data_IF_624966083745
#
_entry.id   IF_624966083745
#
_cell.length_a   1.000
_cell.length_b   1.000
_cell.length_c   1.000
_cell.angle_alpha   90.00
_cell.angle_beta   90.00
_cell.angle_gamma   90.00
#
_symmetry.space_group_name_H-M   'P 1'
#
loop_
_entity.id
_entity.type
_entity.pdbx_description
1 polymer ?
#
# COMPACT_ATOMS: atom_id res chain seq x y z
N UNK A 1 14.69 -3.79 -19.88
CA UNK A 1 15.55 -4.96 -19.66
C UNK A 1 14.72 -5.74 -18.34
N UNK A 2 13.98 -6.98 -19.38
CA UNK A 2 12.61 -8.00 -18.68
C UNK A 2 14.09 -8.67 -17.97
N UNK A 3 13.76 -8.87 -16.29
CA UNK A 3 14.33 -9.93 -15.65
C UNK A 3 13.86 -10.90 -15.09
N UNK A 4 14.23 -12.03 -15.70
CA UNK A 4 13.77 -13.43 -15.77
C UNK A 4 13.50 -13.53 -14.26
N UNK A 5 12.41 -13.71 -13.31
CA UNK A 5 12.27 -14.34 -12.37
C UNK A 5 12.04 -15.81 -12.42
N UNK A 6 11.91 -16.01 -13.35
CA UNK A 6 11.36 -17.80 -13.49
C UNK A 6 12.65 -18.64 -13.57
N UNK A 7 13.73 -18.28 -13.08
CA UNK A 7 15.07 -19.16 -12.72
C UNK A 7 15.66 -19.02 -11.53
N UNK A 8 16.36 -19.67 -11.62
CA UNK A 8 17.52 -19.54 -10.49
C UNK A 8 16.77 -19.76 -9.13
N UNK A 9 17.83 -19.29 -7.69
CA UNK A 9 17.28 -19.93 -6.47
C UNK A 9 15.76 -18.81 -6.23
N UNK A 10 15.16 -19.29 -5.88
CA UNK A 10 13.79 -18.56 -5.60
C UNK A 10 13.87 -17.47 -4.41
N UNK A 11 14.53 -18.44 -3.39
CA UNK A 11 14.97 -17.86 -1.97
C UNK A 11 15.94 -16.22 -2.17
N UNK A 12 16.81 -16.61 -3.00
CA UNK A 12 17.70 -14.87 -3.33
C UNK A 12 16.54 -13.93 -4.40
N UNK A 13 15.85 -14.69 -5.04
CA UNK A 13 15.62 -13.52 -5.96
C UNK A 13 14.14 -13.30 -5.14
N UNK A 14 13.39 -13.52 -4.39
CA UNK A 14 12.74 -13.22 -3.30
C UNK A 14 13.16 -11.67 -2.32
N UNK A 15 14.12 -11.90 -1.98
CA UNK A 15 15.19 -11.13 -1.37
C UNK A 15 15.60 -9.81 -2.39
N UNK A 16 16.06 -10.35 -3.58
CA UNK A 16 16.44 -9.47 -4.26
C UNK A 16 15.36 -8.02 -4.77
N UNK A 17 14.34 -8.91 -4.88
CA UNK A 17 12.83 -8.17 -5.49
C UNK A 17 12.31 -7.45 -4.81
N UNK A 18 12.07 -7.18 -3.53
CA UNK A 18 11.89 -7.10 -2.20
C UNK A 18 12.48 -6.12 -1.22
N UNK A 19 13.81 -6.36 -1.41
CA UNK A 19 14.89 -5.57 -1.02
C UNK A 19 14.56 -3.90 -1.27
N UNK A 20 14.64 -3.44 -2.66
CA UNK A 20 14.12 -2.29 -3.28
C UNK A 20 12.76 -1.68 -3.48
N UNK A 21 11.88 -2.87 -2.94
CA UNK A 21 10.76 -2.10 -2.61
C UNK A 21 9.91 -2.41 -1.57
N UNK A 22 10.33 -2.64 -0.71
CA UNK A 22 10.66 -2.21 1.36
C UNK A 22 11.30 -1.05 1.48
N UNK A 23 12.37 -0.41 0.68
CA UNK A 23 12.93 0.94 0.63
C UNK A 23 12.63 1.80 -0.02
N UNK A 24 11.48 1.53 -0.86
CA UNK A 24 10.57 2.56 -1.56
C UNK A 24 9.59 2.72 -0.69
N UNK A 25 8.89 2.18 -0.23
CA UNK A 25 7.68 2.00 0.90
C UNK A 25 8.12 2.90 2.36
N UNK A 26 9.46 2.61 2.54
CA UNK A 26 10.49 3.47 3.73
C UNK A 26 10.38 4.68 3.43
N UNK A 27 10.77 5.05 2.02
CA UNK A 27 10.99 6.39 1.43
C UNK A 27 9.86 6.88 1.39
N UNK A 28 8.64 6.17 1.25
CA UNK A 28 7.21 6.63 1.21
C UNK A 28 6.82 7.41 2.48
N UNK A 29 7.64 6.77 3.43
CA UNK A 29 6.61 6.74 4.85
C UNK A 29 7.84 8.30 5.48
N UNK A 30 9.08 8.40 4.88
CA UNK A 30 9.94 9.03 5.25
C UNK A 30 9.33 10.72 5.20
N UNK A 31 9.25 11.01 3.45
CA UNK A 31 8.91 12.12 2.60
C UNK A 31 7.35 12.47 3.40
N UNK A 32 6.70 11.78 3.66
CA UNK A 32 5.34 12.32 4.38
C UNK A 32 5.29 12.19 6.24
N UNK A 33 6.69 11.78 6.66
CA UNK A 33 6.58 12.36 7.83
C UNK A 33 7.76 13.80 7.96
N UNK A 34 8.49 14.04 6.91
CA UNK A 34 9.47 15.21 6.43
C UNK A 34 8.50 16.65 6.20
N UNK A 35 7.39 16.26 5.10
CA UNK A 35 6.36 17.21 5.38
C UNK A 35 5.77 17.90 6.48
N UNK A 36 5.46 16.68 7.62
CA UNK A 36 4.95 17.05 8.77
C UNK A 36 6.00 17.67 9.81
N UNK A 37 7.54 17.51 9.79
CA UNK A 37 8.39 18.42 10.50
C UNK A 37 8.11 19.24 9.88
N UNK A 38 8.74 19.36 8.96
CA UNK A 38 9.15 20.65 7.92
C UNK A 38 7.91 21.59 8.35
N UNK A 39 6.65 21.88 8.16
CA UNK A 39 5.58 22.24 8.86
C UNK A 39 5.61 22.48 9.74
N UNK A 40 5.85 21.71 10.84
CA UNK A 40 5.69 22.13 12.48
C UNK A 40 6.49 23.09 12.82
N UNK A 41 7.99 23.10 11.89
CA UNK A 41 8.76 24.11 12.46
C UNK A 41 8.58 25.54 12.17
N UNK A 42 8.31 25.78 10.57
CA UNK A 42 8.08 27.23 9.95
C UNK A 42 6.31 27.72 10.17
N UNK A 43 5.62 26.86 9.96
CA UNK A 43 4.08 27.31 10.47
C UNK A 43 3.54 26.84 11.45
N UNK A 44 2.03 27.77 12.08
CA UNK A 44 1.30 27.35 13.13
C UNK A 44 0.83 26.03 12.95
N UNK A 45 0.04 25.93 14.01
CA UNK A 45 -0.28 24.66 14.44
C UNK A 45 -1.98 24.35 13.06
N UNK A 46 -2.33 25.54 12.74
CA UNK A 46 -3.41 25.42 12.38
C UNK A 46 -2.80 24.66 10.57
N UNK A 47 -1.89 25.33 10.22
CA UNK A 47 -1.12 24.63 8.95
C UNK A 47 -0.65 23.48 8.87
N UNK A 48 -0.40 23.13 10.48
CA UNK A 48 0.50 21.46 10.22
C UNK A 48 -0.90 20.90 10.41
N UNK A 49 -2.28 20.73 10.88
CA UNK A 49 -3.39 20.51 11.47
C UNK A 49 -4.24 20.54 9.58
N UNK A 50 -3.89 21.02 9.38
CA UNK A 50 -4.57 21.03 7.60
C UNK A 50 -3.82 20.26 6.60
N UNK A 51 -2.49 19.74 6.82
CA UNK A 51 -1.56 19.08 6.44
C UNK A 51 -1.61 17.49 6.56
N UNK A 52 -2.02 17.76 8.09
CA UNK A 52 -2.21 16.79 8.66
C UNK A 52 -3.19 15.16 8.36
N UNK A 53 -4.42 16.28 7.96
CA UNK A 53 -5.71 15.62 7.74
C UNK A 53 -5.67 15.57 6.46
N UNK A 54 -5.13 16.21 5.72
CA UNK A 54 -5.05 16.26 4.43
C UNK A 54 -4.08 15.03 3.07
N UNK A 55 -3.01 15.12 4.59
CA UNK A 55 -1.99 13.96 4.29
C UNK A 55 -2.52 12.29 3.83
N UNK A 56 -3.45 12.26 5.34
CA UNK A 56 -4.43 11.01 5.73
C UNK A 56 -5.34 10.64 4.39
N UNK A 57 -6.19 11.89 3.82
CA UNK A 57 -7.35 11.75 2.58
C UNK A 57 -5.83 11.25 0.93
N UNK A 58 -4.94 11.88 1.35
CA UNK A 58 -4.30 11.50 0.21
C UNK A 58 -3.31 10.48 0.41
N UNK A 59 -3.08 9.66 1.87
CA UNK A 59 -2.38 8.92 1.40
C UNK A 59 -3.85 7.24 1.16
N UNK A 60 -4.99 7.49 1.86
CA UNK A 60 -5.81 6.57 1.46
C UNK A 60 -6.25 6.82 -0.13
N UNK A 61 -6.10 7.80 -1.19
CA UNK A 61 -6.32 7.36 -2.27
C UNK A 61 -4.92 6.86 -2.90
N UNK A 62 -3.33 7.06 -2.27
CA UNK A 62 -2.17 6.91 -2.90
C UNK A 62 -2.56 4.81 -3.12
N UNK A 63 -3.06 4.81 -1.56
CA UNK A 63 -2.85 3.11 -1.65
C UNK A 63 -3.96 2.36 -2.37
N UNK A 64 -5.26 2.99 -2.49
CA UNK A 64 -6.44 2.52 -3.75
C UNK A 64 -5.64 2.65 -5.04
N UNK A 65 -4.79 3.79 -5.37
CA UNK A 65 -4.64 3.80 -6.52
C UNK A 65 -3.40 2.55 -6.96
N UNK A 66 -2.43 2.18 -5.95
CA UNK A 66 -1.46 1.09 -6.08
C UNK A 66 -2.32 -0.28 -5.59
N UNK A 67 -2.53 0.06 -4.86
CA UNK A 67 -4.24 -1.28 -4.88
C UNK A 67 -4.86 -1.68 -6.37
N UNK A 68 -5.25 -0.81 -6.91
CA UNK A 68 -5.67 -0.83 -8.51
C UNK A 68 -4.49 -1.27 -9.40
N UNK A 69 -3.71 -0.61 -9.25
CA UNK A 69 -2.29 -0.93 -10.08
C UNK A 69 -1.62 -2.02 -10.10
N UNK A 70 -1.92 -3.35 -8.91
CA UNK A 70 -1.50 -4.06 -8.84
C UNK A 70 -2.52 -5.40 -10.19
N UNK A 71 -3.54 -5.32 -10.68
CA UNK A 71 -3.89 -5.59 -11.66
C UNK A 71 -3.12 -5.92 -12.88
N UNK A 72 -2.07 -4.37 -13.29
CA UNK A 72 -1.19 -4.43 -14.47
C UNK A 72 0.15 -4.91 -13.61
N UNK A 73 0.08 -4.59 -12.99
CA UNK A 73 1.74 -5.35 -12.53
C UNK A 73 1.09 -7.04 -12.70
N UNK A 74 0.43 -8.24 -12.65
CA UNK A 74 -0.13 -8.79 -12.51
C UNK A 74 -0.11 -9.47 -14.02
N UNK A 75 -0.83 -8.73 -14.84
CA UNK A 75 -1.18 -9.06 -15.92
C UNK A 75 -0.09 -8.85 -17.08
N UNK A 76 0.97 -7.65 -16.36
CA UNK A 76 2.48 -7.67 -17.31
C UNK A 76 2.89 -8.71 -16.55
N UNK A 77 3.29 -9.07 -15.46
CA UNK A 77 3.67 -9.95 -14.72
C UNK A 77 3.69 -11.60 -15.52
N UNK A 78 2.61 -11.50 -15.83
CA UNK A 78 2.12 -13.65 -16.68
C UNK A 78 2.45 -13.24 -18.16
N UNK A 79 2.32 -12.24 -18.97
CA UNK A 79 2.72 -11.92 -20.57
C UNK A 79 4.37 -12.09 -20.46
N UNK A 80 5.02 -11.31 -19.73
CA UNK A 80 6.44 -11.79 -19.18
C UNK A 80 6.88 -13.11 -19.73
N UNK A 81 6.46 -13.76 -18.47
CA UNK A 81 6.68 -15.22 -18.21
C UNK A 81 6.57 -16.11 -19.16
N UNK A 82 4.98 -15.41 -20.13
CA UNK A 82 5.04 -16.22 -20.70
C UNK A 82 5.71 -16.06 -22.32
N UNK A 83 6.30 -15.01 -22.10
CA UNK A 83 7.24 -14.41 -23.53
C UNK A 83 6.32 -13.96 -24.47
N UNK A 84 5.46 -13.33 -24.37
CA UNK A 84 4.33 -12.77 -25.31
C UNK A 84 4.49 -11.36 -25.33
N UNK A 85 5.43 -10.76 -25.88
CA UNK A 85 6.24 -8.96 -26.42
C UNK A 85 4.53 -8.46 -26.54
N UNK A 86 3.71 -9.11 -27.50
CA UNK A 86 2.47 -8.10 -28.12
C UNK A 86 1.56 -7.84 -27.01
N UNK A 87 1.18 -8.99 -26.08
CA UNK A 87 0.72 -8.85 -25.10
C UNK A 87 1.09 -7.84 -23.64
N UNK A 88 2.45 -8.20 -23.81
CA UNK A 88 3.25 -6.87 -23.12
C UNK A 88 2.66 -6.03 -23.29
N UNK A 89 2.79 -5.13 -24.75
CA UNK A 89 3.08 -3.75 -25.21
C UNK A 89 1.53 -3.48 -24.94
N UNK A 90 0.40 -4.44 -25.29
CA UNK A 90 -1.45 -3.93 -25.26
C UNK A 90 -1.71 -4.08 -23.88
N UNK A 91 -0.94 -4.90 -23.12
CA UNK A 91 -1.58 -4.45 -21.82
C UNK A 91 -1.08 -3.30 -20.82
N UNK A 92 0.35 -3.04 -21.71
CA UNK A 92 0.98 -1.47 -21.49
C UNK A 92 0.21 -0.86 -21.14
N UNK A 93 0.09 -0.51 -22.69
CA UNK A 93 -1.07 0.43 -23.74
C UNK A 93 -2.18 0.88 -22.55
N UNK A 94 -2.91 -0.18 -22.62
CA UNK A 94 -4.21 -0.36 -21.93
C UNK A 94 -4.00 0.27 -20.85
N UNK A 95 -2.88 -0.05 -19.62
CA UNK A 95 -2.77 0.25 -18.85
C UNK A 95 -2.90 1.54 -18.42
N UNK A 96 -1.93 2.23 -18.84
CA UNK A 96 -1.66 3.69 -19.13
C UNK A 96 -2.90 4.26 -19.50
N UNK A 97 -3.72 3.89 -20.51
CA UNK A 97 -4.91 4.94 -20.85
C UNK A 97 -6.09 4.74 -20.00
N UNK A 98 -6.33 3.43 -19.15
CA UNK A 98 -6.97 3.52 -17.66
C UNK A 98 -6.82 3.98 -17.29
N UNK A 99 -5.83 4.48 -16.52
CA UNK A 99 -5.31 5.41 -15.45
C UNK A 99 -5.42 6.66 -15.53
N UNK A 100 -4.84 6.70 -17.08
CA UNK A 100 -4.60 7.94 -17.33
C UNK A 100 -6.34 8.64 -17.14
N UNK A 101 -7.39 7.91 -17.55
CA UNK A 101 -8.66 8.08 -18.18
C UNK A 101 -9.15 8.40 -16.77
N UNK A 102 -9.02 7.48 -15.97
CA UNK A 102 -9.57 7.63 -14.54
C UNK A 102 -9.14 8.68 -13.61
N UNK A 103 -7.22 9.28 -13.53
CA UNK A 103 -6.74 9.89 -13.24
C UNK A 103 -7.87 11.00 -13.35
N UNK A 104 -7.99 11.36 -14.74
CA UNK A 104 -9.34 12.61 -14.64
C UNK A 104 -10.32 12.58 -14.24
N UNK A 105 -10.74 11.72 -14.12
CA UNK A 105 -12.19 11.50 -13.77
C UNK A 105 -12.44 11.69 -12.35
N UNK A 106 -10.85 11.32 -11.41
CA UNK A 106 -11.23 11.12 -9.97
C UNK A 106 -10.49 12.96 -9.93
N UNK A 107 -9.62 13.12 -10.55
CA UNK A 107 -9.44 15.03 -10.46
C UNK A 107 -10.49 15.81 -10.31
N UNK A 108 -11.47 15.24 -11.37
CA UNK A 108 -12.73 16.15 -11.26
C UNK A 108 -13.33 16.09 -10.30
N UNK A 109 -13.80 14.83 -10.19
CA UNK A 109 -14.83 14.74 -9.13
C UNK A 109 -14.36 15.17 -7.56
N UNK A 110 -12.94 14.82 -7.22
CA UNK A 110 -12.51 15.34 -6.07
C UNK A 110 -12.54 16.73 -5.79
N UNK A 111 -12.47 17.73 -7.06
CA UNK A 111 -12.08 18.70 -6.99
C UNK A 111 -13.32 19.59 -6.45
N UNK A 112 -14.45 18.73 -6.87
CA UNK A 112 -15.89 18.92 -6.77
C UNK A 112 -16.37 18.75 -5.64
N UNK A 113 -15.56 17.69 -4.99
CA UNK A 113 -16.04 17.17 -3.73
C UNK A 113 -14.63 17.26 -2.13
N UNK A 114 -13.84 18.73 -3.02
CA UNK A 114 -13.15 18.98 -2.02
C UNK A 114 -13.44 19.23 -0.49
N UNK A 115 -14.68 20.43 -0.38
CA UNK A 115 -15.23 21.17 0.85
C UNK A 115 -15.90 20.21 1.25
N UNK A 116 -17.22 19.14 0.62
CA UNK A 116 -17.31 17.69 1.58
C UNK A 116 -16.58 17.02 2.07
N UNK A 117 -15.34 16.79 1.51
CA UNK A 117 -14.49 16.35 1.92
C UNK A 117 -13.98 16.09 3.47
N UNK A 118 -13.60 17.93 3.21
CA UNK A 118 -13.09 18.48 4.35
C UNK A 118 -13.32 18.41 5.97
N UNK A 119 -14.99 18.74 5.40
CA UNK A 119 -16.30 18.73 6.40
C UNK A 119 -16.56 17.45 7.10
N UNK A 120 -16.48 16.33 6.12
CA UNK A 120 -17.07 15.05 6.65
C UNK A 120 -15.56 14.53 7.48
N UNK A 121 -14.19 14.55 7.24
CA UNK A 121 -13.18 14.39 8.26
C UNK A 121 -12.95 15.52 9.43
N UNK A 122 -14.22 16.12 9.82
CA UNK A 122 -14.18 16.81 11.02
C UNK A 122 -13.27 17.61 11.29
N UNK A 123 -12.80 18.08 10.12
CA UNK A 123 -11.42 19.07 10.10
C UNK A 123 -11.62 20.54 11.44
N UNK A 124 -10.94 20.50 11.87
CA UNK A 124 -11.13 22.38 13.00
C UNK A 124 -11.39 23.08 12.09
N UNK A 125 -12.26 24.06 12.81
CA UNK A 125 -12.55 25.28 11.41
C UNK A 125 -11.50 26.14 11.48
N UNK A 126 -10.87 26.63 11.76
CA UNK A 126 -9.24 27.10 11.69
C UNK A 126 -8.51 26.36 10.66
N UNK A 127 -8.56 25.58 10.78
CA UNK A 127 -7.81 24.68 10.08
C UNK A 127 -8.56 24.45 8.20
N UNK A 128 -9.79 24.36 8.26
CA UNK A 128 -10.48 24.38 6.94
C UNK A 128 -10.00 24.61 5.92
N UNK A 129 -9.60 26.01 5.40
CA UNK A 129 -9.62 26.82 4.86
C UNK A 129 -8.14 26.27 4.22
N UNK A 130 -7.07 26.28 4.91
CA UNK A 130 -5.55 25.55 4.88
C UNK A 130 -5.85 23.78 4.16
N UNK A 131 -6.90 22.86 4.89
CA UNK A 131 -7.66 21.53 4.09
C UNK A 131 -7.46 21.56 2.73
N UNK A 132 -8.46 22.49 2.62
CA UNK A 132 -9.03 22.77 1.20
C UNK A 132 -8.25 23.12 -0.18
N UNK A 133 -7.08 24.84 0.69
CA UNK A 133 -6.40 24.73 -0.30
C UNK A 133 -5.73 23.69 -0.02
N UNK A 134 -4.76 22.72 0.08
CA UNK A 134 -3.73 21.55 0.48
C UNK A 134 -4.58 20.32 -0.79
N UNK A 135 -5.96 20.10 -0.26
CA UNK A 135 -6.01 18.46 -0.91
C UNK A 135 -6.71 19.64 -2.27
N UNK A 136 -7.32 20.59 -2.71
CA UNK A 136 -7.29 21.03 -3.95
C UNK A 136 -5.90 20.95 -4.89
N UNK A 137 -4.53 21.44 -4.89
CA UNK A 137 -3.17 21.52 -5.28
C UNK A 137 -3.15 19.97 -5.21
N UNK A 138 -3.10 18.67 -4.41
CA UNK A 138 -3.17 17.74 -4.63
C UNK A 138 -3.81 16.83 -5.56
N UNK A 139 -4.83 17.63 -5.35
CA UNK A 139 -6.40 16.55 -6.11
C UNK A 139 -5.47 16.74 -7.64
N UNK A 140 -5.33 18.75 -8.05
CA UNK A 140 -5.02 18.76 -9.75
C UNK A 140 -3.43 17.83 -9.62
N UNK A 141 -2.68 17.15 -8.90
CA UNK A 141 -1.43 16.38 -9.07
C UNK A 141 -1.85 15.04 -8.92
N UNK A 142 -3.26 14.23 -8.82
CA UNK A 142 -3.52 12.86 -8.91
C UNK A 142 -3.26 12.42 -10.21
N UNK A 143 -3.57 13.24 -11.44
CA UNK A 143 -2.70 12.62 -12.91
C UNK A 143 -1.41 11.81 -12.55
N UNK A 144 -0.02 13.34 -12.21
CA UNK A 144 1.27 12.82 -11.70
C UNK A 144 1.49 11.51 -10.97
N UNK A 145 0.40 11.45 -9.68
CA UNK A 145 0.58 10.53 -8.96
C UNK A 145 0.04 9.28 -9.62
N UNK A 146 -0.94 9.14 -10.02
CA UNK A 146 -1.53 8.07 -10.90
C UNK A 146 -0.37 7.51 -11.95
N UNK A 147 0.32 8.38 -13.10
CA UNK A 147 1.20 8.35 -13.60
C UNK A 147 2.61 7.76 -13.45
N UNK A 148 3.41 8.26 -11.84
CA UNK A 148 4.22 7.45 -11.56
C UNK A 148 3.77 6.12 -10.45
N UNK A 149 2.57 6.20 -10.17
CA UNK A 149 2.25 4.44 -9.81
C UNK A 149 1.52 3.30 -10.69
N UNK A 150 1.45 3.67 -11.67
CA UNK A 150 1.37 3.12 -13.45
C UNK A 150 2.72 2.72 -13.40
N UNK A 151 3.68 3.36 -14.02
CA UNK A 151 4.94 3.28 -14.48
C UNK A 151 5.59 2.40 -13.63
N UNK A 152 5.31 2.66 -12.38
CA UNK A 152 6.47 1.78 -11.08
C UNK A 152 5.71 0.20 -11.24
N UNK A 153 4.21 0.14 -11.33
CA UNK A 153 3.57 -0.94 -11.94
C UNK A 153 4.27 -1.69 -13.00
N UNK A 154 4.37 -0.87 -14.28
CA UNK A 154 4.86 -1.64 -15.36
C UNK A 154 6.30 -2.51 -15.39
N UNK A 155 6.76 -1.39 -14.47
CA UNK A 155 8.20 -1.90 -14.15
C UNK A 155 8.29 -3.55 -13.32
N UNK A 156 7.67 -3.37 -11.97
CA UNK A 156 7.25 -4.47 -11.34
C UNK A 156 7.17 -5.61 -11.97
N UNK A 157 6.24 -5.46 -12.89
CA UNK A 157 5.85 -6.56 -13.61
C UNK A 157 6.77 -6.98 -14.32
N UNK A 158 7.43 -6.48 -15.04
CA UNK A 158 8.71 -6.54 -15.44
C UNK A 158 9.68 -7.48 -15.20
N UNK A 159 9.26 -7.33 -14.35
CA UNK A 159 10.44 -7.92 -12.85
C UNK A 159 11.52 -6.68 -12.55
N UNK A 160 11.59 -6.11 -12.76
CA UNK A 160 12.67 -4.38 -12.24
C UNK A 160 11.63 -3.84 -10.80
N UNK A 161 11.91 -3.93 -9.64
CA UNK A 161 11.98 -3.32 -8.07
C UNK A 161 12.75 -2.04 -7.93
N UNK A 162 13.97 -2.20 -8.62
CA UNK A 162 15.17 -1.52 -8.58
C UNK A 162 14.99 0.41 -9.23
N UNK A 163 14.17 0.12 -10.66
CA UNK A 163 13.87 1.27 -10.99
C UNK A 163 13.07 2.05 -10.09
N UNK A 164 11.38 1.63 -9.93
CA UNK A 164 10.79 2.77 -9.30
C UNK A 164 11.03 2.82 -7.73
N UNK A 165 12.20 2.14 -7.66
CA UNK A 165 12.90 2.50 -5.84
C UNK A 165 13.99 3.76 -6.17
N UNK A 166 14.64 4.18 -7.31
CA UNK A 166 15.03 5.17 -7.71
C UNK A 166 14.28 6.61 -7.78
N UNK A 167 13.07 5.96 -8.64
CA UNK A 167 12.11 7.19 -8.88
C UNK A 167 11.60 7.76 -7.71
N UNK A 168 11.44 6.83 -6.94
CA UNK A 168 11.07 7.28 -5.22
C UNK A 168 11.84 8.49 -4.56
N UNK A 169 13.26 7.64 -4.38
CA UNK A 169 14.17 8.31 -3.94
C UNK A 169 14.42 9.47 -4.42
N UNK A 170 14.82 10.01 -5.50
CA UNK A 170 14.95 11.65 -6.01
C UNK A 170 13.82 12.44 -5.75
N UNK A 171 12.43 11.73 -5.86
CA UNK A 171 11.07 11.70 -5.58
C UNK A 171 11.21 12.78 -3.68
N UNK A 172 11.69 11.90 -3.63
CA UNK A 172 11.74 11.86 -2.05
C UNK A 172 12.61 13.12 -1.28
N UNK A 173 13.68 13.34 -2.06
CA UNK A 173 14.79 14.36 -2.12
C UNK A 173 14.27 15.59 -2.61
N UNK A 174 13.56 15.51 -3.37
CA UNK A 174 12.98 17.06 -4.04
C UNK A 174 12.06 17.20 -3.52
N UNK A 175 11.40 16.35 -2.82
CA UNK A 175 9.89 16.95 -2.19
C UNK A 175 10.95 17.49 -0.79
N UNK A 176 11.73 16.81 -0.05
CA UNK A 176 12.23 17.70 1.41
C UNK A 176 12.64 19.02 0.74
N UNK A 177 13.47 19.36 -0.48
CA UNK A 177 14.15 20.09 -0.77
C UNK A 177 13.19 21.18 -0.92
N UNK A 178 12.50 20.80 -1.92
CA UNK A 178 10.86 21.57 -2.25
C UNK A 178 10.11 22.51 -1.35
N UNK A 179 9.76 21.71 0.18
CA UNK A 179 9.22 21.32 1.48
C UNK A 179 9.84 22.98 2.42
N UNK A 180 10.99 22.97 1.87
CA UNK A 180 11.80 23.62 2.83
C UNK A 180 11.69 24.90 2.39
N UNK A 181 11.62 24.88 0.98
CA UNK A 181 11.98 26.37 -0.01
C UNK A 181 10.46 27.16 0.49
N UNK A 182 9.46 25.97 -0.21
CA UNK A 182 7.95 26.84 0.17
C UNK A 182 7.23 27.03 1.00
N UNK A 183 7.52 26.18 2.02
CA UNK A 183 7.18 26.48 3.67
C UNK A 183 7.98 27.13 4.52
N UNK A 184 9.44 26.86 4.83
CA UNK A 184 10.59 28.05 5.29
C UNK A 184 10.75 28.85 4.72
N UNK A 185 11.10 29.37 3.78
CA UNK A 185 11.57 30.61 3.09
C UNK A 185 10.48 30.87 2.37
N UNK A 186 9.39 30.62 1.47
CA UNK A 186 8.49 31.74 1.31
C UNK A 186 7.02 31.25 2.03
N UNK A 187 6.96 31.26 3.25
CA UNK A 187 6.10 30.68 3.90
C UNK A 187 4.73 30.43 3.81
N UNK A 188 4.24 29.59 2.43
CA UNK A 188 2.90 29.07 1.78
C UNK A 188 2.32 28.53 2.70
N UNK A 189 2.73 27.97 3.87
CA UNK A 189 1.92 27.31 4.64
C UNK A 189 1.19 25.69 3.72
N UNK A 190 0.09 25.07 4.31
CA UNK A 190 -0.38 23.73 3.78
C UNK A 190 -0.20 24.05 1.80
N UNK A 191 -0.22 25.01 1.70
CA UNK A 191 -0.33 25.14 0.11
C UNK A 191 1.25 24.78 -0.37
N UNK A 192 1.81 25.45 0.35
CA UNK A 192 3.57 24.89 0.18
C UNK A 192 4.24 23.74 0.50
N UNK A 193 3.21 22.63 1.08
CA UNK A 193 3.54 21.35 1.35
C UNK A 193 2.59 20.86 0.35
N UNK A 194 1.56 21.10 -0.36
CA UNK A 194 1.02 20.41 -1.50
C UNK A 194 1.69 20.71 -2.84
N UNK A 195 1.92 21.33 -2.76
CA UNK A 195 3.06 21.93 -4.24
C UNK A 195 3.98 21.38 -3.86
N UNK A 196 5.06 21.43 -3.04
CA UNK A 196 6.40 20.60 -3.15
C UNK A 196 6.34 18.61 -3.30
N UNK A 197 5.11 18.54 -3.04
CA UNK A 197 4.55 17.02 -3.14
C UNK A 197 4.03 16.65 -4.29
N UNK A 198 3.28 17.62 -4.84
CA UNK A 198 2.84 17.69 -6.53
C UNK A 198 3.78 17.71 -7.40
N UNK A 199 4.93 18.63 -6.99
CA UNK A 199 6.10 18.50 -8.12
C UNK A 199 7.20 17.71 -8.22
N UNK A 200 7.27 17.40 -6.53
CA UNK A 200 8.18 16.25 -6.10
C UNK A 200 7.70 15.09 -7.41
N UNK A 201 6.09 14.67 -7.06
CA UNK A 201 5.67 13.68 -8.26
C UNK A 201 6.08 13.71 -9.01
N UNK A 202 5.76 15.23 -9.53
CA UNK A 202 5.42 15.40 -11.53
C UNK A 202 7.27 15.20 -11.48
N UNK A 203 8.07 15.81 -11.21
CA UNK A 203 10.00 15.35 -11.26
C UNK A 203 9.71 13.74 -11.62
N UNK A 204 9.95 13.08 -10.47
CA UNK A 204 9.32 11.40 -10.56
C UNK A 204 8.63 11.10 -11.66
N UNK A 205 7.96 11.48 -12.35
CA UNK A 205 6.96 11.02 -13.81
C UNK A 205 7.82 11.67 -14.82
N UNK A 206 9.18 12.42 -14.58
CA UNK A 206 9.40 13.42 -15.79
C UNK A 206 10.81 12.02 -16.15
N UNK A 207 11.13 11.79 -14.70
CA UNK A 207 12.72 11.14 -14.69
C UNK A 207 12.26 9.63 -15.05
N UNK A 208 10.73 9.08 -14.97
CA UNK A 208 10.75 7.62 -14.94
C UNK A 208 10.53 7.34 -16.52
N UNK A 209 9.62 8.11 -16.96
CA UNK A 209 9.61 8.61 -18.39
C UNK A 209 10.93 8.92 -19.31
N UNK A 210 11.86 9.09 -18.94
CA UNK A 210 13.02 10.11 -19.62
C UNK A 210 14.02 8.22 -19.61
N UNK A 211 13.81 7.77 -18.03
CA UNK A 211 14.62 6.10 -17.76
C UNK A 211 13.87 5.01 -18.95
N UNK A 212 12.48 5.22 -18.82
CA UNK A 212 12.14 4.09 -19.23
C UNK A 212 12.51 4.29 -21.08
N UNK A 213 12.30 5.56 -21.58
CA UNK A 213 12.82 5.70 -23.13
C UNK A 213 14.59 5.56 -23.33
N UNK A 214 15.29 5.93 -22.23
CA UNK A 214 16.73 5.16 -22.24
C UNK A 214 17.04 3.84 -22.32
N UNK A 215 16.57 3.25 -21.60
CA UNK A 215 16.88 1.93 -20.84
C UNK A 215 16.19 0.63 -21.92
N UNK A 216 15.46 1.19 -23.50
CA UNK A 216 14.81 0.45 -24.20
C UNK A 216 13.88 -1.24 -23.37
N UNK A 217 12.72 -0.61 -23.35
CA UNK A 217 11.72 -1.61 -22.33
C UNK A 217 11.57 -2.87 -23.54
N UNK A 218 12.43 -2.99 -24.33
CA UNK A 218 12.55 -4.53 -25.21
C UNK A 218 11.30 -4.57 -25.70
N UNK A 219 10.01 -3.77 -25.67
CA UNK A 219 8.82 -4.14 -26.05
C UNK A 219 8.66 -2.22 -27.39
N UNK A 220 8.81 -2.89 -28.08
CA UNK A 220 8.12 -1.42 -29.26
C UNK A 220 6.02 -1.30 -29.01
N UNK A 221 6.01 -0.15 -28.56
CA UNK A 221 4.67 0.30 -28.26
C UNK A 221 4.45 1.01 -29.60
N UNK A 222 2.94 0.43 -30.11
CA UNK A 222 2.68 1.00 -31.49
C UNK A 222 1.11 1.98 -30.75
N UNK A 223 0.81 2.96 -31.56
CA UNK A 223 -0.17 3.51 -31.25
C UNK A 223 -2.09 2.92 -30.96
N UNK A 224 -1.76 1.61 -31.14
CA UNK A 224 -2.76 0.44 -31.30
C UNK A 224 -2.54 -0.46 -30.11
N UNK A 225 -1.71 -0.08 -29.05
CA UNK A 225 -1.66 -0.78 -27.52
C UNK A 225 -2.35 0.32 -27.11
N UNK A 226 -2.77 1.23 -26.98
CA UNK A 226 -3.09 2.15 -26.18
C UNK A 226 -4.72 2.14 -26.48
N UNK A 227 -5.40 1.36 -27.63
CA UNK A 227 -6.83 1.61 -27.73
C UNK A 227 -7.26 0.47 -26.73
N UNK A 228 -8.20 1.02 -26.08
CA UNK A 228 -9.06 0.64 -25.03
C UNK A 228 -9.68 -0.90 -25.20
N UNK A 229 -9.06 -1.83 -24.92
CA UNK A 229 -9.55 -3.63 -24.98
C UNK A 229 -10.27 -3.98 -23.73
N UNK A 230 -11.42 -3.92 -24.38
CA UNK A 230 -12.48 -4.17 -22.87
C UNK A 230 -12.48 -6.15 -22.40
N UNK A 231 -11.37 -6.89 -23.10
CA UNK A 231 -10.88 -8.05 -22.16
C UNK A 231 -9.50 -7.86 -21.28
N UNK A 232 -8.58 -6.65 -22.26
CA UNK A 232 -7.43 -6.20 -21.68
C UNK A 232 -7.73 -5.67 -19.95
N UNK A 233 -8.46 -4.87 -20.22
CA UNK A 233 -9.50 -3.81 -19.01
C UNK A 233 -9.76 -4.56 -18.17
N UNK A 234 -11.56 -5.59 -18.38
CA UNK A 234 -11.28 -6.21 -17.75
C UNK A 234 -10.92 -7.29 -16.51
N UNK A 235 -9.30 -7.63 -17.42
CA UNK A 235 -8.84 -8.04 -16.20
C UNK A 235 -7.97 -8.01 -15.37
N UNK A 236 -7.71 -6.24 -15.49
CA UNK A 236 -6.58 -5.15 -15.09
C UNK A 236 -7.76 -5.21 -13.70
N UNK A 237 -9.04 -4.94 -14.05
CA UNK A 237 -9.87 -3.86 -12.92
C UNK A 237 -10.49 -5.40 -12.13
N UNK A 238 -10.73 -6.57 -12.68
CA UNK A 238 -11.10 -7.56 -11.72
C UNK A 238 -10.07 -8.15 -10.86
N UNK A 239 -8.79 -8.19 -11.40
CA UNK A 239 -7.50 -8.26 -9.86
C UNK A 239 -7.78 -6.88 -9.41
N UNK A 240 -7.13 -5.93 -9.76
CA UNK A 240 -6.81 -4.31 -9.09
C UNK A 240 -8.34 -3.98 -8.33
N UNK A 241 -9.67 -3.79 -8.48
CA UNK A 241 -10.47 -3.34 -7.62
C UNK A 241 -10.94 -4.42 -6.51
N UNK A 242 -11.03 -5.61 -6.03
CA UNK A 242 -10.56 -6.16 -5.01
C UNK A 242 -9.84 -5.57 -4.05
N UNK A 243 -8.53 -5.40 -4.60
CA UNK A 243 -7.46 -5.18 -3.86
C UNK A 243 -7.29 -3.59 -3.54
N UNK A 244 -7.98 -2.80 -4.29
CA UNK A 244 -8.13 -1.49 -3.88
C UNK A 244 -9.11 -1.44 -2.54
N UNK A 245 -10.50 -1.76 -2.87
CA UNK A 245 -11.65 -1.70 -1.88
C UNK A 245 -10.79 -2.46 -0.93
N UNK A 246 -9.97 -3.38 -0.49
CA UNK A 246 -9.55 -4.18 0.35
C UNK A 246 -8.53 -2.91 1.23
N UNK A 247 -7.89 -2.20 0.45
CA UNK A 247 -6.88 -1.61 1.25
C UNK A 247 -7.77 -0.33 1.62
N UNK A 248 -8.78 -0.02 0.85
CA UNK A 248 -9.70 1.27 1.45
C UNK A 248 -10.53 1.35 2.56
N UNK A 249 -11.04 -0.41 2.88
CA UNK A 249 -11.60 -0.77 3.63
C UNK A 249 -10.79 -0.92 5.49
N UNK A 250 -9.46 -1.36 4.92
CA UNK A 250 -8.05 -1.34 5.82
C UNK A 250 -7.93 -0.01 6.57
N UNK A 251 -7.76 1.33 5.60
CA UNK A 251 -7.74 2.61 6.52
C UNK A 251 -9.18 2.71 6.96
N UNK A 252 -10.26 2.42 6.46
CA UNK A 252 -11.72 2.70 7.64
C UNK A 252 -11.82 2.18 8.72
N UNK A 253 -11.27 0.96 8.68
CA UNK A 253 -11.13 0.44 9.73
C UNK A 253 -10.33 0.61 11.32
N UNK A 254 -8.65 1.52 10.49
CA UNK A 254 -7.63 2.15 11.41
C UNK A 254 -9.09 3.33 11.88
N UNK A 255 -9.33 4.20 11.27
CA UNK A 255 -10.18 5.37 11.59
C UNK A 255 -10.85 4.86 12.47
N UNK A 256 -12.01 3.74 12.27
CA UNK A 256 -12.99 3.17 13.18
C UNK A 256 -12.37 2.89 14.95
N UNK A 257 -11.04 2.33 14.50
CA UNK A 257 -10.44 1.72 15.65
C UNK A 257 -9.78 2.98 16.66
N UNK A 258 -9.15 4.11 15.67
CA UNK A 258 -9.07 5.75 16.61
C UNK A 258 -10.08 6.08 17.20
N UNK A 259 -11.22 5.73 16.38
CA UNK A 259 -13.00 6.45 16.93
C UNK A 259 -12.96 5.81 18.41
N UNK A 260 -12.84 4.62 18.13
CA UNK A 260 -12.73 3.54 19.87
C UNK A 260 -12.38 4.43 20.80
N UNK A 261 -10.99 4.26 20.47
CA UNK A 261 -10.06 5.01 21.54
C UNK A 261 -10.32 6.27 21.47
N UNK A 262 -10.83 7.16 21.27
CA UNK A 262 -10.86 8.36 21.23
C UNK A 262 -12.33 8.41 22.54
N UNK A 263 -13.18 7.47 22.23
CA UNK A 263 -14.44 7.32 23.16
C UNK A 263 -13.44 6.78 24.65
N UNK A 264 -12.39 6.25 25.20
CA UNK A 264 -12.15 6.09 26.17
C UNK A 264 -11.47 6.98 26.53
N UNK A 265 -10.80 8.42 25.84
CA UNK A 265 -10.42 9.23 26.64
C UNK A 265 -8.54 9.91 26.19
N UNK A 266 -8.67 10.99 26.62
CA UNK A 266 -7.32 11.43 25.74
C UNK A 266 -5.54 10.84 25.66
N UNK A 267 -5.89 9.88 27.11
CA UNK A 267 -4.81 9.12 27.39
C UNK A 267 -4.41 7.83 26.73
N UNK A 268 -5.77 7.04 26.31
CA UNK A 268 -6.13 6.21 25.37
C UNK A 268 -5.86 6.36 24.07
N UNK A 269 -6.74 7.45 23.34
CA UNK A 269 -6.48 8.08 22.51
C UNK A 269 -4.62 8.45 21.68
N UNK A 270 -4.04 8.71 22.79
CA UNK A 270 -2.81 9.18 22.62
C UNK A 270 -1.79 7.87 22.37
N UNK A 271 -2.23 6.72 23.17
CA UNK A 271 -1.21 5.74 22.96
C UNK A 271 -1.97 4.62 22.19
N UNK A 272 -2.73 4.88 21.68
CA UNK A 272 -3.55 3.96 20.32
C UNK A 272 -3.11 5.02 19.05
N UNK A 273 -3.01 6.32 19.20
CA UNK A 273 -2.37 6.79 17.96
C UNK A 273 -1.13 6.47 18.19
N UNK A 274 -0.33 6.09 18.70
CA UNK A 274 1.29 5.63 18.61
C UNK A 274 1.54 4.88 18.17
N UNK A 275 0.73 3.95 18.82
CA UNK A 275 1.04 2.78 18.77
C UNK A 275 1.08 2.22 17.10
N UNK A 276 -0.53 2.44 16.45
CA UNK A 276 -0.99 2.62 15.26
C UNK A 276 0.70 3.44 14.28
N UNK A 277 1.18 4.44 14.68
CA UNK A 277 1.96 4.66 13.40
C UNK A 277 3.35 3.54 13.50
N UNK A 278 3.41 3.39 15.07
CA UNK A 278 4.82 2.14 15.21
C UNK A 278 3.73 0.63 14.35
N UNK A 279 3.25 0.15 14.12
CA UNK A 279 2.78 -0.89 13.40
C UNK A 279 2.62 -0.61 11.85
N UNK A 280 2.09 0.65 12.03
CA UNK A 280 2.37 0.77 10.29
C UNK A 280 3.54 0.60 9.86
N UNK A 281 4.40 0.96 10.36
CA UNK A 281 5.83 1.12 10.01
C UNK A 281 6.66 -0.11 9.72
N UNK A 282 6.17 -1.06 11.00
CA UNK A 282 6.62 -2.58 10.87
C UNK A 282 5.86 -3.13 10.02
N UNK A 283 4.54 -3.02 9.35
CA UNK A 283 3.67 -3.29 8.28
C UNK A 283 4.78 -3.08 6.98
N UNK A 284 5.03 -2.58 6.72
CA UNK A 284 5.92 -2.21 5.13
C UNK A 284 7.08 -3.25 5.11
N UNK A 285 7.07 -4.34 5.77
CA UNK A 285 7.37 -6.05 5.36
C UNK A 285 6.52 -6.28 4.80
N UNK A 286 5.65 -7.07 5.44
CA UNK A 286 4.43 -8.02 5.12
C UNK A 286 3.81 -6.94 3.46
N UNK A 287 3.69 -5.64 3.53
CA UNK A 287 2.97 -5.06 2.34
C UNK A 287 3.85 -5.53 1.10
N UNK A 288 5.59 -5.15 1.53
CA UNK A 288 6.49 -5.43 -0.17
C UNK A 288 6.49 -6.78 0.11
N UNK A 289 6.06 -7.29 0.56
CA UNK A 289 6.20 -9.08 0.09
C UNK A 289 5.09 -9.78 -0.43
N UNK A 290 3.90 -8.82 -0.14
CA UNK A 290 2.67 -9.48 -0.80
C UNK A 290 3.00 -8.73 -2.53
N UNK A 291 3.64 -7.70 -2.27
CA UNK A 291 3.62 -6.92 -3.60
C UNK A 291 4.62 -8.20 -4.61
N UNK A 292 5.56 -8.34 -3.78
CA UNK A 292 6.97 -9.16 -4.04
C UNK A 292 6.04 -10.94 -4.69
N UNK A 293 5.46 -11.34 -3.82
CA UNK A 293 4.65 -12.56 -4.06
C UNK A 293 3.71 -12.54 -5.46
N UNK A 294 3.02 -11.28 -5.26
CA UNK A 294 2.29 -11.11 -6.47
C UNK A 294 3.02 -10.96 -7.68
N UNK A 295 4.33 -10.54 -8.15
CA UNK A 295 4.84 -9.94 -9.17
C UNK A 295 6.07 -10.99 -9.84
N UNK A 296 6.36 -11.86 -8.79
CA UNK A 296 7.27 -13.05 -9.19
C UNK A 296 5.98 -14.40 -9.39
N UNK A 297 5.09 -14.76 -8.72
CA UNK A 297 4.18 -15.83 -9.02
C UNK A 297 3.35 -15.63 -10.01
N UNK A 298 3.41 -14.28 -10.88
CA UNK A 298 1.98 -13.83 -11.61
C UNK A 298 3.53 -14.27 -13.14
N UNK A 299 4.67 -13.94 -13.08
CA UNK A 299 5.91 -14.29 -14.12
C UNK A 299 6.01 -15.87 -13.92
N UNK A 300 6.22 -16.21 -12.47
CA UNK A 300 6.08 -18.05 -13.00
C UNK A 300 4.73 -18.82 -13.10
N UNK A 301 3.40 -18.63 -13.49
CA UNK A 301 2.60 -18.86 -13.45
C UNK A 301 2.42 -18.53 -14.92
N UNK A 302 3.05 -17.07 -15.66
CA UNK A 302 2.47 -17.19 -17.13
C UNK A 302 3.81 -18.01 -17.88
N UNK A 303 4.95 -18.21 -16.94
CA UNK A 303 6.03 -19.31 -17.26
C UNK A 303 5.29 -20.90 -17.15
N UNK A 304 4.50 -21.14 -16.95
CA UNK A 304 3.58 -22.44 -16.46
C UNK A 304 4.40 -22.92 -15.22
N UNK A 305 5.15 -22.32 -14.45
CA UNK A 305 5.95 -22.98 -13.32
C UNK A 305 4.91 -22.51 -11.94
N UNK A 306 4.20 -23.35 -12.34
CA UNK A 306 3.20 -23.30 -10.88
C UNK A 306 3.91 -23.69 -9.82
N UNK A 307 4.75 -25.32 -9.65
CA UNK A 307 5.56 -25.15 -8.57
C UNK A 307 6.71 -24.44 -8.00
N UNK A 308 7.13 -23.52 -8.71
CA UNK A 308 7.99 -22.36 -8.61
C UNK A 308 6.62 -21.32 -7.83
N UNK A 309 6.00 -20.71 -8.35
CA UNK A 309 5.20 -20.26 -7.77
C UNK A 309 4.33 -20.69 -6.42
N UNK A 310 4.36 -21.67 -6.43
CA UNK A 310 3.95 -21.97 -4.94
C UNK A 310 5.23 -22.26 -4.02
N UNK A 311 6.65 -22.67 -4.32
CA UNK A 311 7.76 -22.40 -3.92
C UNK A 311 7.73 -21.22 -3.43
N UNK A 312 7.87 -19.87 -3.96
CA UNK A 312 7.40 -18.52 -3.82
C UNK A 312 7.14 -18.07 -2.75
N UNK A 313 6.00 -18.31 -2.78
CA UNK A 313 4.66 -18.68 -1.63
C UNK A 313 5.02 -18.83 -0.08
N UNK A 314 5.63 -20.24 -0.14
CA UNK A 314 6.13 -20.80 0.54
C UNK A 314 7.47 -20.14 1.23
N UNK A 315 8.23 -19.76 0.90
CA UNK A 315 9.69 -18.73 1.00
C UNK A 315 9.33 -17.26 1.76
N UNK A 316 8.66 -16.60 0.96
CA UNK A 316 7.72 -16.02 1.48
C UNK A 316 7.24 -15.77 2.65
N UNK A 317 6.03 -16.65 3.10
CA UNK A 317 5.76 -16.77 4.48
C UNK A 317 7.24 -17.45 5.61
N UNK A 318 7.81 -17.83 5.16
CA UNK A 318 9.05 -17.75 5.90
C UNK A 318 9.28 -16.66 6.15
N UNK A 319 9.77 -16.26 5.05
CA UNK A 319 10.87 -15.08 5.17
C UNK A 319 9.83 -13.83 6.47
N UNK A 320 8.82 -13.57 6.24
CA UNK A 320 7.81 -12.73 6.65
C UNK A 320 7.22 -13.35 8.58
N UNK A 321 7.01 -14.45 8.61
CA UNK A 321 7.01 -15.17 9.94
C UNK A 321 8.12 -15.04 10.73
N UNK A 322 9.21 -15.43 10.28
CA UNK A 322 10.37 -14.68 10.92
C UNK A 322 11.10 -13.75 11.28
N UNK A 323 10.45 -12.45 10.39
CA UNK A 323 10.61 -11.19 10.86
C UNK A 323 9.68 -11.17 11.52
N UNK A 324 8.51 -11.39 11.53
CA UNK A 324 7.17 -11.22 12.24
C UNK A 324 7.18 -11.54 13.96
N UNK A 325 7.92 -12.99 14.06
CA UNK A 325 8.21 -13.48 15.25
C UNK A 325 9.53 -12.17 15.68
N UNK A 326 10.42 -12.36 14.85
CA UNK A 326 11.85 -11.38 15.62
C UNK A 326 11.43 -9.80 16.42
N UNK A 327 10.17 -9.51 15.31
CA UNK A 327 10.18 -8.06 16.16
C UNK A 327 9.09 -8.22 16.81
N UNK A 328 7.82 -9.21 17.24
CA UNK A 328 7.30 -10.10 18.23
C UNK A 328 8.42 -9.72 19.82
N UNK A 329 9.27 -10.68 19.45
CA UNK A 329 10.12 -10.93 20.66
C UNK A 329 10.76 -9.39 20.67
N UNK A 330 11.20 -8.78 19.95
CA UNK A 330 11.96 -7.87 20.54
C UNK A 330 11.20 -6.67 21.14
N UNK A 331 9.89 -6.43 20.77
CA UNK A 331 8.88 -5.65 20.71
C UNK A 331 8.51 -5.93 22.26
N UNK A 332 8.37 -6.78 22.70
CA UNK A 332 7.80 -7.38 23.70
C UNK A 332 8.52 -7.08 24.98
N UNK A 333 9.87 -6.83 24.49
CA UNK A 333 10.99 -6.60 25.51
C UNK A 333 11.12 -5.34 25.93
N UNK A 334 10.75 -4.65 24.60
CA UNK A 334 11.10 -2.88 24.62
C UNK A 334 9.80 -2.36 24.57
N UNK A 335 8.44 -2.65 24.70
CA UNK A 335 7.43 -1.81 24.34
C UNK A 335 7.24 -0.72 25.03
N UNK A 336 7.60 -0.52 26.33
CA UNK A 336 7.78 0.97 27.05
C UNK A 336 8.94 1.56 26.24
N UNK A 337 9.75 1.21 26.06
CA UNK A 337 10.86 2.34 25.40
C UNK A 337 10.49 2.78 23.90
N UNK A 338 9.66 1.89 23.10
CA UNK A 338 9.10 2.15 22.00
C UNK A 338 8.51 3.54 22.30
N UNK A 339 7.42 3.01 23.07
CA UNK A 339 6.21 3.82 23.04
C UNK A 339 6.81 5.61 23.57
N UNK A 340 8.12 5.34 24.77
CA UNK A 340 8.42 6.50 25.09
C UNK A 340 9.50 7.48 24.21
N UNK A 341 9.59 6.29 23.37
CA UNK A 341 10.20 7.37 22.06
C UNK A 341 9.52 8.66 21.81
N UNK A 342 8.20 8.52 21.51
CA UNK A 342 6.95 9.40 21.14
C UNK A 342 6.45 10.25 22.34
N UNK A 343 6.31 9.82 23.04
CA UNK A 343 5.59 10.32 24.83
C UNK A 343 6.11 10.08 25.81
N UNK A 344 6.45 10.78 26.84
CA UNK A 344 6.67 10.83 27.98
C UNK A 344 6.14 10.50 29.17
N UNK A 345 4.79 11.12 28.96
CA UNK A 345 3.93 10.52 29.87
C UNK A 345 4.07 9.62 30.70
N UNK A 346 3.81 8.66 31.19
CA UNK A 346 3.95 7.64 32.16
C UNK A 346 2.47 7.18 32.37
N UNK A 347 1.26 7.32 31.88
CA UNK A 347 0.22 6.91 31.73
C UNK A 347 0.04 6.38 30.56
N UNK A 348 0.42 7.72 29.65
CA UNK A 348 0.22 7.32 28.06
C UNK A 348 1.60 5.84 27.68
N UNK A 349 1.81 5.59 28.28
CA UNK A 349 3.64 4.82 28.10
C UNK A 349 2.94 3.47 28.82
N UNK A 350 2.31 3.17 29.86
CA UNK A 350 1.60 2.18 30.26
C UNK A 350 0.78 1.71 29.53
N UNK A 351 -0.49 2.27 29.12
CA UNK A 351 -1.56 2.30 27.69
C UNK A 351 -1.04 1.46 26.62
N UNK A 352 -0.07 2.20 25.89
CA UNK A 352 0.90 1.82 24.59
C UNK A 352 1.57 0.93 24.64
N UNK A 353 1.92 0.81 25.57
CA UNK A 353 2.58 -0.82 26.09
C UNK A 353 1.86 -1.89 26.16
N UNK A 354 0.55 -1.69 26.91
CA UNK A 354 -0.39 -2.69 26.88
C UNK A 354 -1.06 -3.00 25.67
N UNK A 355 -0.72 -1.74 24.75
CA UNK A 355 -1.81 -1.86 23.27
C UNK A 355 -0.86 -2.66 22.58
N UNK A 356 0.04 -1.89 22.75
CA UNK A 356 1.20 -2.74 21.39
C UNK A 356 1.78 -4.27 21.85
N UNK A 357 1.86 -4.86 22.95
CA UNK A 357 1.90 -5.81 23.03
C UNK A 357 0.88 -6.84 22.88
N UNK A 358 -0.30 -6.54 22.95
CA UNK A 358 -1.68 -6.90 22.06
C UNK A 358 -1.59 -7.25 20.67
N UNK A 359 -0.77 -5.99 19.94
CA UNK A 359 -0.83 -5.96 18.52
C UNK A 359 0.17 -6.56 17.91
N UNK A 360 1.26 -6.46 18.50
CA UNK A 360 2.88 -6.89 17.95
C UNK A 360 2.64 -8.09 17.09
N UNK A 361 2.31 -8.95 18.10
CA UNK A 361 1.82 -10.57 17.87
C UNK A 361 1.51 -10.45 15.87
N UNK A 362 0.47 -9.70 15.65
CA UNK A 362 0.39 -9.45 14.62
C UNK A 362 0.97 -9.35 13.28
N UNK A 363 2.25 -8.73 13.74
CA UNK A 363 3.31 -8.92 12.49
C UNK A 363 3.89 -10.05 11.95
N UNK A 364 3.41 -11.33 13.01
CA UNK A 364 3.74 -12.51 12.41
C UNK A 364 2.70 -12.86 11.48
N UNK A 365 1.39 -12.97 12.04
CA UNK A 365 0.27 -13.70 11.38
C UNK A 365 -0.09 -12.47 9.98
N UNK A 366 -0.25 -11.24 10.23
CA UNK A 366 -0.36 -10.49 8.78
C UNK A 366 0.65 -10.82 7.77
N UNK A 367 2.02 -10.93 8.02
CA UNK A 367 3.01 -11.42 6.97
C UNK A 367 2.54 -12.83 6.01
N UNK A 368 2.17 -13.75 6.93
CA UNK A 368 1.33 -15.31 6.51
C UNK A 368 0.34 -14.43 4.96
N UNK A 369 -0.95 -14.01 5.55
CA UNK A 369 -2.12 -13.32 4.76
C UNK A 369 -1.64 -12.88 3.51
N UNK A 370 -0.93 -11.63 4.34
CA UNK A 370 -0.21 -10.83 3.06
C UNK A 370 0.52 -11.97 2.00
N UNK A 371 1.19 -12.40 1.84
CA UNK A 371 1.60 -14.05 1.16
C UNK A 371 0.75 -14.20 0.35
N UNK A 372 -0.28 -14.71 0.84
CA UNK A 372 -1.73 -15.52 0.45
C UNK A 372 -2.27 -14.06 -0.71
N UNK A 373 -2.86 -13.00 -0.54
CA UNK A 373 -3.55 -12.40 -1.05
C UNK A 373 -2.41 -11.85 -1.93
N UNK A 374 -1.22 -11.93 -1.96
CA UNK A 374 -0.16 -11.69 -3.70
C UNK A 374 -0.34 -12.75 -3.73
N UNK A 375 -0.47 -14.39 -3.36
CA UNK A 375 -0.63 -15.08 -4.53
C UNK A 375 -1.62 -15.15 -4.91
N UNK A 376 -2.96 -15.24 -4.45
CA UNK A 376 -4.41 -14.91 -4.76
C UNK A 376 -4.49 -13.61 -6.27
N UNK A 377 -3.80 -12.78 -6.05
CA UNK A 377 -3.38 -12.05 -6.95
C UNK A 377 -3.19 -12.44 -8.08
N UNK A 378 -1.62 -12.72 -7.89
CA UNK A 378 -1.08 -13.57 -9.19
C UNK A 378 -1.74 -15.02 -10.25
N UNK A 379 -2.65 -15.32 -9.39
CA UNK A 379 -4.12 -16.01 -9.78
C UNK A 379 -5.13 -15.42 -10.60
N UNK A 380 -4.87 -14.36 -10.46
CA UNK A 380 -6.46 -13.43 -11.01
C UNK A 380 -7.89 -13.43 -10.20
N UNK A 381 -7.54 -14.21 -8.64
CA UNK A 381 -8.42 -14.54 -7.55
C UNK A 381 -7.94 -13.61 -6.34
N UNK A 382 -7.90 -12.31 -6.73
CA UNK A 382 -7.47 -10.96 -5.91
C UNK A 382 -9.00 -11.03 -4.57
N UNK A 383 -10.21 -11.75 -5.14
CA UNK A 383 -11.25 -11.81 -4.49
C UNK A 383 -11.04 -12.34 -3.44
N UNK A 384 -10.50 -13.36 -3.36
CA UNK A 384 -10.49 -13.89 -2.19
C UNK A 384 -9.47 -13.14 -1.44
N UNK A 385 -8.29 -12.63 -1.77
CA UNK A 385 -8.01 -11.52 -0.68
C UNK A 385 -8.91 -10.35 0.11
N UNK A 386 -9.86 -10.03 -0.79
CA UNK A 386 -10.58 -8.89 -0.07
C UNK A 386 -11.58 -9.84 0.58
N UNK A 387 -12.28 -11.03 0.57
CA UNK A 387 -13.45 -11.19 1.48
C UNK A 387 -12.57 -11.96 2.76
N UNK A 388 -11.43 -12.53 2.48
CA UNK A 388 -10.98 -13.15 4.15
C UNK A 388 -10.44 -11.63 5.18
N UNK A 389 -10.14 -10.73 4.44
CA UNK A 389 -10.06 -9.38 5.17
C UNK A 389 -11.05 -8.88 5.60
N UNK A 390 -12.31 -8.62 4.59
CA UNK A 390 -13.55 -8.29 4.86
C UNK A 390 -13.96 -8.79 6.24
N UNK A 391 -14.32 -10.51 6.09
CA UNK A 391 -14.68 -11.17 7.08
C UNK A 391 -13.71 -11.03 8.32
N UNK A 392 -12.75 -10.82 8.65
CA UNK A 392 -11.49 -10.42 9.61
C UNK A 392 -11.91 -8.78 10.28
N UNK A 393 -11.96 -7.53 8.73
CA UNK A 393 -12.47 -6.85 10.19
C UNK A 393 -13.72 -6.40 10.48
N UNK A 394 -14.63 -7.25 9.46
CA UNK A 394 -16.29 -7.09 9.95
C UNK A 394 -16.49 -7.80 11.44
N UNK A 395 -15.71 -9.32 11.66
CA UNK A 395 -15.77 -10.52 12.46
C UNK A 395 -15.58 -10.08 13.57
N UNK A 396 -14.27 -9.86 13.85
CA UNK A 396 -13.19 -9.68 14.60
C UNK A 396 -12.75 -8.07 15.00
N UNK A 397 -11.60 -7.34 13.94
CA UNK A 397 -11.00 -6.72 14.40
C UNK A 397 -11.79 -5.50 14.56
N UNK A 398 -13.03 -4.71 13.93
CA UNK A 398 -13.16 -4.20 14.57
C UNK A 398 -14.67 -4.10 15.64
N UNK A 399 -15.47 -5.31 15.60
CA UNK A 399 -15.95 -5.63 17.11
C UNK A 399 -14.96 -6.62 18.10
N UNK A 400 -14.23 -6.90 17.81
CA UNK A 400 -13.30 -7.17 18.74
C UNK A 400 -12.63 -6.02 19.80
N UNK A 401 -11.98 -5.24 19.14
CA UNK A 401 -11.36 -3.28 19.32
C UNK A 401 -12.93 -2.93 20.03
N UNK A 402 -14.05 -3.36 19.38
CA UNK A 402 -15.30 -2.14 20.64
C UNK A 402 -15.21 -2.89 21.99
N UNK A 403 -15.74 -4.37 21.89
CA UNK A 403 -15.81 -5.11 22.87
C UNK A 403 -15.06 -5.04 24.06
N UNK A 404 -13.76 -5.24 23.67
CA UNK A 404 -12.61 -4.96 24.53
C UNK A 404 -12.73 -3.79 25.05
N UNK A 405 -12.80 -2.48 24.13
CA UNK A 405 -12.71 -1.29 25.00
C UNK A 405 -14.36 -1.40 25.71
N UNK A 406 -15.01 -2.18 25.87
CA UNK A 406 -16.06 -1.74 26.96
C UNK A 406 -16.08 -3.03 27.78
N UNK A 407 -15.94 -3.50 27.97
CA UNK A 407 -15.64 -4.91 28.98
C UNK A 407 -14.05 -4.68 29.66
N UNK A 408 -13.39 -4.49 29.31
CA UNK A 408 -11.79 -3.88 29.72
C UNK A 408 -11.27 -2.53 29.92
N UNK A 409 -11.98 -1.74 30.70
CA UNK A 409 -11.81 -0.21 30.70
C UNK A 409 -10.76 0.17 31.08
N UNK A 410 -10.01 -0.68 32.35
CA UNK A 410 -8.66 -0.60 32.87
C UNK A 410 -7.32 -1.04 31.84
N UNK A 411 -7.59 -1.31 31.00
CA UNK A 411 -6.48 -2.28 29.83
C UNK A 411 -6.68 -1.87 28.42
N UNK A 412 -5.38 -1.49 27.60
CA UNK A 412 -5.56 -1.59 26.43
C UNK A 412 -5.06 -2.60 25.85
N UNK A 413 -4.69 -3.82 26.60
CA UNK A 413 -4.30 -4.75 25.99
C UNK A 413 -5.15 -6.00 25.38
N UNK A 414 -6.29 -5.76 25.40
CA UNK A 414 -7.75 -6.89 25.00
C UNK A 414 -7.76 -6.23 23.66
N UNK A 415 -7.70 -4.73 23.81
CA UNK A 415 -7.84 -4.42 22.55
C UNK A 415 -6.84 -4.27 21.54
N UNK A 416 -5.52 -4.05 22.04
CA UNK A 416 -4.42 -4.85 20.65
C UNK A 416 -4.28 -6.45 20.68
N UNK A 417 -5.18 -7.39 20.84
CA UNK A 417 -5.37 -8.66 20.40
C UNK A 417 -6.28 -8.99 19.47
N UNK A 418 -7.26 -7.61 19.05
CA UNK A 418 -8.44 -8.17 18.26
C UNK A 418 -7.94 -8.37 16.64
N UNK A 419 -6.54 -7.38 16.58
CA UNK A 419 -5.82 -7.41 15.64
C UNK A 419 -5.62 -8.54 15.11
N UNK A 420 -4.25 -9.19 15.74
CA UNK A 420 -3.65 -10.45 16.26
C UNK A 420 -5.20 -11.74 15.30
N UNK A 421 -6.15 -11.55 16.12
CA UNK A 421 -7.09 -12.59 16.28
C UNK A 421 -7.92 -12.08 15.07
N UNK A 422 -8.15 -11.14 14.41
CA UNK A 422 -8.60 -11.21 13.05
C UNK A 422 -7.53 -11.72 11.95
N UNK A 423 -6.08 -11.61 11.72
CA UNK A 423 -5.21 -12.17 11.01
C UNK A 423 -5.01 -13.52 11.27
N UNK A 424 -5.12 -14.09 12.60
CA UNK A 424 -5.41 -15.87 12.46
C UNK A 424 -6.94 -16.07 11.61
N UNK A 425 -8.02 -15.55 11.57
CA UNK A 425 -8.98 -15.74 11.00
C UNK A 425 -8.94 -15.52 9.35
N UNK A 426 -8.11 -14.38 9.21
CA UNK A 426 -8.03 -14.36 7.54
C UNK A 426 -6.77 -15.52 7.46
N UNK A 427 -5.77 -16.23 8.12
CA UNK A 427 -4.84 -17.08 7.92
C UNK A 427 -5.52 -18.18 7.74
N UNK A 428 -6.34 -18.53 8.18
CA UNK A 428 -7.21 -19.67 8.18
C UNK A 428 -7.83 -19.81 6.93
N UNK A 429 -8.82 -18.48 6.63
CA UNK A 429 -9.33 -18.73 5.14
C UNK A 429 -8.72 -19.04 4.34
N UNK A 430 -7.43 -18.29 4.25
CA UNK A 430 -6.22 -18.16 3.33
C UNK A 430 -5.56 -19.87 2.87
N UNK A 431 -5.48 -20.44 4.31
CA UNK A 431 -4.88 -21.89 4.16
C UNK A 431 -6.32 -22.85 3.33
N UNK A 432 -7.25 -22.91 3.81
CA UNK A 432 -8.35 -23.42 3.68
C UNK A 432 -9.04 -23.43 1.90
N UNK A 433 -8.87 -21.79 1.67
CA UNK A 433 -8.99 -21.27 0.19
C UNK A 433 -7.92 -22.12 -0.71
N UNK A 434 -6.16 -22.04 -0.07
CA UNK A 434 -5.51 -22.48 -1.16
C UNK A 434 -5.32 -24.31 -1.13
N UNK A 435 -5.71 -24.90 -0.32
CA UNK A 435 -6.14 -26.16 -0.22
C UNK A 435 -7.23 -27.02 -0.63
N UNK A 436 -8.34 -26.09 -0.93
CA UNK A 436 -9.79 -26.10 -1.71
C UNK A 436 -8.76 -26.07 -3.08
N UNK A 437 -8.05 -24.95 -3.81
CA UNK A 437 -8.23 -24.74 -5.01
C UNK A 437 -6.28 -25.38 -5.23
N UNK A 438 -5.79 -26.46 -4.82
CA UNK A 438 -4.95 -27.14 -5.21
C UNK A 438 -5.80 -28.75 -5.41
N UNK A 439 -6.83 -28.88 -4.13
CA UNK A 439 -7.61 -30.10 -4.87
C UNK A 439 -8.19 -30.22 -5.97
N UNK A 440 -8.80 -29.05 -6.26
CA UNK A 440 -10.12 -29.22 -7.69
C UNK A 440 -8.97 -28.75 -8.95
N UNK A 441 -7.65 -29.02 -8.86
CA UNK A 441 -6.79 -28.13 -10.19
C UNK A 441 -7.15 -26.99 -10.25
N UNK A 442 -7.90 -25.94 -9.85
CA UNK A 442 -7.85 -24.56 -10.05
C UNK A 442 -6.94 -23.35 -10.24
N UNK A 443 -5.94 -24.24 -9.55
CA UNK A 443 -4.62 -23.55 -9.58
C UNK A 443 -4.08 -23.68 -11.24
N UNK A 444 -4.31 -24.72 -12.20
CA UNK A 444 -4.18 -24.38 -13.40
C UNK A 444 -4.97 -24.08 -14.71
N UNK A 445 -6.35 -24.05 -14.18
CA UNK A 445 -7.69 -23.36 -15.24
C UNK A 445 -7.73 -22.03 -15.31
N UNK A 446 -6.55 -20.64 -14.89
CA UNK A 446 -6.75 -19.58 -15.34
C UNK A 446 -6.37 -19.20 -16.55
N UNK A 447 -5.25 -19.86 -16.85
CA UNK A 447 -4.63 -19.75 -18.50
C UNK A 447 -4.79 -20.54 -19.60
N UNK A 448 -6.44 -21.05 -19.93
CA UNK A 448 -7.21 -21.55 -20.76
C UNK A 448 -7.81 -20.65 -21.45
N UNK A 449 -8.10 -19.32 -20.13
CA UNK A 449 -8.72 -18.20 -20.96
C UNK A 449 -7.75 -17.32 -21.76
N UNK A 450 -6.62 -17.60 -21.85
CA UNK A 450 -5.62 -16.54 -22.46
C UNK A 450 -5.32 -17.33 -23.79
N UNK A 451 -5.20 -18.64 -23.98
CA UNK A 451 -4.90 -19.37 -25.29
C UNK A 451 -6.05 -19.61 -26.03
N UNK A 452 -7.02 -19.17 -25.94
CA UNK A 452 -8.66 -19.28 -26.31
C UNK A 452 -9.29 -18.22 -27.00
N UNK A 453 -8.39 -16.98 -26.98
CA UNK A 453 -9.02 -15.75 -27.86
C UNK A 453 -7.92 -15.22 -29.30
N UNK A 454 -9.00 -15.63 -30.59
CA UNK A 454 -8.61 -16.01 -31.42
C UNK A 454 -7.59 -14.76 -32.30
#
# INVERSE_FOLDING_TARGET
MEKNLTTGSVFKTILYFALPYLFSYFLQTLYGMADLFIIGQFNGTESTTAVANGSQVMHMLTVMIVGLAMGSTVMIGRAVGARHKDEIAKTVGNSVTLFMGLSIVLTIVLLLLVRPIVLLIQTPTEAIEGSIRYLTICFIGIPFITAYNIIASIFRGMGDSKSPMYFIAIACAANIVLDYVFMGVLHMGAAGAALGTTLAQTLSVIISLLMTKKKKLGIKLCKQDFIPSRAVLGEILKIGIPVAIQDGCIQIAFIIITVIANSRGLNDAAAVGIVEKVISALFIVPSSMLATVSALAAQNIGAGKHDRASKTLKYAILITFTYGIIVAIIGELITAGIVSIFMKDAAVVVLGSQYLRGYIVDCALAGIHFCFSGYFCAYGKSYIGFIHNMIAIICLRVPGSYLASKFFADTLFPMGLAAPAGSMLSVIICVGAFVWMKKHGRLGDSLRAFSSSP
#
